data_IF_583046157604
#
_entry.id   IF_583046157604
#
_cell.length_a   1.000
_cell.length_b   1.000
_cell.length_c   1.000
_cell.angle_alpha   90.00
_cell.angle_beta   90.00
_cell.angle_gamma   90.00
#
_symmetry.space_group_name_H-M   'P 1'
#
loop_
_entity.id
_entity.type
_entity.pdbx_description
1 polymer ?
#
# COMPACT_ATOMS: atom_id res chain seq x y z
N UNK A 1 -33.67 -82.10 -48.96
CA UNK A 1 -33.26 -81.47 -50.17
C UNK A 1 -34.01 -80.23 -49.70
N UNK A 2 -33.05 -78.96 -50.19
CA UNK A 2 -33.34 -77.46 -49.77
C UNK A 2 -35.19 -77.31 -50.20
N UNK A 3 -35.47 -76.29 -49.56
CA UNK A 3 -34.33 -74.35 -49.95
C UNK A 3 -34.92 -73.62 -48.67
N UNK A 4 -33.41 -72.82 -49.18
CA UNK A 4 -33.67 -71.13 -48.70
C UNK A 4 -34.50 -70.63 -49.10
N UNK A 5 -35.41 -69.53 -48.49
CA UNK A 5 -36.08 -68.39 -48.34
C UNK A 5 -35.63 -67.21 -47.83
N UNK A 6 -34.92 -66.37 -48.13
CA UNK A 6 -35.11 -64.45 -47.30
C UNK A 6 -36.10 -64.38 -47.80
N UNK A 7 -36.78 -63.94 -46.36
CA UNK A 7 -37.78 -62.65 -46.00
C UNK A 7 -37.46 -61.71 -45.03
N UNK A 8 -37.26 -60.47 -45.88
CA UNK A 8 -37.15 -59.13 -45.15
C UNK A 8 -38.46 -58.77 -44.67
N UNK A 9 -38.38 -59.11 -42.93
CA UNK A 9 -39.53 -58.79 -42.09
C UNK A 9 -39.21 -56.94 -41.86
N UNK A 10 -40.02 -56.19 -42.30
CA UNK A 10 -40.27 -54.86 -41.74
C UNK A 10 -41.27 -55.13 -40.09
N UNK A 11 -40.08 -54.75 -39.04
CA UNK A 11 -40.74 -54.27 -38.19
C UNK A 11 -41.91 -53.22 -38.21
N UNK A 12 -42.75 -53.74 -38.48
CA UNK A 12 -43.89 -52.74 -38.23
C UNK A 12 -44.41 -52.87 -36.71
N UNK A 13 -44.80 -51.74 -36.29
CA UNK A 13 -45.14 -51.05 -34.98
C UNK A 13 -45.57 -52.21 -33.75
N UNK A 14 -44.69 -52.76 -32.95
CA UNK A 14 -44.67 -53.57 -32.01
C UNK A 14 -45.42 -53.22 -30.99
N UNK A 15 -46.49 -53.16 -30.84
CA UNK A 15 -48.04 -53.18 -29.94
C UNK A 15 -47.67 -53.76 -28.71
N UNK A 16 -46.94 -54.01 -27.59
CA UNK A 16 -47.61 -54.42 -26.82
C UNK A 16 -48.80 -55.24 -26.21
N UNK A 17 -48.96 -56.33 -26.33
CA UNK A 17 -50.49 -56.49 -25.70
C UNK A 17 -50.91 -55.74 -24.24
N UNK A 18 -51.64 -55.98 -23.77
CA UNK A 18 -52.14 -55.53 -22.33
C UNK A 18 -51.49 -56.15 -21.29
N UNK A 19 -51.13 -57.35 -21.65
CA UNK A 19 -50.52 -58.38 -20.96
C UNK A 19 -49.13 -57.89 -20.75
N UNK A 20 -48.58 -58.65 -21.80
CA UNK A 20 -46.92 -57.64 -21.94
C UNK A 20 -46.89 -56.52 -21.13
N UNK A 21 -47.51 -55.56 -21.39
CA UNK A 21 -47.54 -53.96 -20.75
C UNK A 21 -47.69 -54.27 -19.64
N UNK A 22 -48.25 -55.10 -18.67
CA UNK A 22 -48.62 -55.46 -16.85
C UNK A 22 -47.25 -55.87 -16.87
N UNK A 23 -46.78 -57.27 -17.46
CA UNK A 23 -45.58 -58.06 -16.76
C UNK A 23 -44.47 -56.52 -16.76
N UNK A 24 -43.82 -56.35 -18.09
CA UNK A 24 -43.40 -54.57 -17.95
C UNK A 24 -43.62 -54.36 -17.09
N UNK A 25 -44.32 -53.42 -16.34
CA UNK A 25 -44.89 -52.60 -15.49
C UNK A 25 -44.14 -52.94 -14.21
N UNK A 26 -44.92 -54.41 -13.74
CA UNK A 26 -44.39 -55.08 -12.87
C UNK A 26 -42.63 -54.85 -12.93
N UNK A 27 -42.48 -55.83 -14.11
CA UNK A 27 -40.35 -55.70 -13.71
C UNK A 27 -39.94 -54.45 -14.02
N UNK A 28 -40.44 -53.29 -14.31
CA UNK A 28 -40.03 -51.82 -14.47
C UNK A 28 -40.03 -51.49 -13.08
N UNK A 29 -40.87 -51.85 -12.20
CA UNK A 29 -41.42 -51.63 -10.85
C UNK A 29 -40.62 -52.07 -10.46
N UNK A 30 -40.20 -53.33 -9.85
CA UNK A 30 -39.18 -54.10 -9.49
C UNK A 30 -37.89 -53.71 -9.86
N UNK A 31 -37.43 -53.42 -10.69
CA UNK A 31 -36.01 -53.01 -10.85
C UNK A 31 -35.76 -51.20 -10.56
N UNK A 32 -36.37 -50.54 -10.74
CA UNK A 32 -36.55 -49.25 -10.55
C UNK A 32 -36.49 -49.57 -8.64
N UNK A 33 -37.17 -49.96 -8.09
CA UNK A 33 -37.12 -50.38 -6.64
C UNK A 33 -35.84 -50.98 -6.10
N UNK A 34 -35.20 -51.69 -6.78
CA UNK A 34 -33.74 -52.46 -6.52
C UNK A 34 -32.54 -51.40 -6.73
N UNK A 35 -32.66 -50.11 -7.71
CA UNK A 35 -31.75 -49.54 -8.27
C UNK A 35 -31.32 -48.33 -8.02
N UNK A 36 -33.09 -47.96 -7.28
CA UNK A 36 -32.76 -46.18 -6.49
C UNK A 36 -31.77 -45.81 -5.36
N UNK A 37 -30.73 -46.68 -5.65
CA UNK A 37 -29.62 -46.15 -4.65
C UNK A 37 -28.71 -45.16 -5.71
N UNK A 38 -28.90 -44.37 -5.95
CA UNK A 38 -27.99 -43.00 -6.39
C UNK A 38 -27.83 -42.31 -5.15
N UNK A 39 -26.95 -43.03 -4.55
CA UNK A 39 -26.54 -41.89 -2.91
C UNK A 39 -25.88 -40.96 -4.05
N UNK A 40 -26.37 -39.72 -3.95
CA UNK A 40 -25.96 -38.60 -4.15
C UNK A 40 -25.39 -38.37 -2.95
N UNK A 41 -24.39 -38.71 -2.18
CA UNK A 41 -23.10 -38.43 -1.51
C UNK A 41 -23.24 -37.09 -1.46
N UNK A 42 -23.39 -36.13 -1.63
CA UNK A 42 -23.07 -34.82 -0.87
C UNK A 42 -24.01 -34.41 0.33
N UNK A 43 -23.15 -35.01 1.47
CA UNK A 43 -23.85 -34.90 2.53
C UNK A 43 -23.32 -33.52 2.77
N UNK A 44 -23.64 -32.25 2.42
CA UNK A 44 -23.09 -30.83 2.59
C UNK A 44 -24.44 -30.22 3.18
N UNK A 45 -24.36 -30.25 4.39
CA UNK A 45 -25.66 -30.43 5.13
C UNK A 45 -25.21 -28.56 4.87
N UNK A 46 -26.19 -27.65 4.86
CA UNK A 46 -25.85 -25.84 4.59
C UNK A 46 -26.12 -25.85 6.51
N UNK A 47 -26.42 -26.53 7.20
CA UNK A 47 -26.10 -26.50 8.76
C UNK A 47 -24.35 -25.88 9.20
N UNK A 48 -24.08 -27.93 8.72
CA UNK A 48 -22.69 -27.87 8.77
C UNK A 48 -21.62 -26.92 8.31
N UNK A 49 -22.04 -26.50 7.40
CA UNK A 49 -21.26 -25.26 6.56
C UNK A 49 -21.52 -24.06 7.25
N UNK A 50 -22.99 -23.55 7.36
CA UNK A 50 -22.89 -22.45 8.05
C UNK A 50 -22.01 -22.54 10.03
N UNK A 51 -21.84 -23.35 10.39
CA UNK A 51 -21.42 -23.95 11.31
C UNK A 51 -19.68 -23.85 10.97
N UNK A 52 -19.35 -24.81 10.63
CA UNK A 52 -17.90 -24.56 10.29
C UNK A 52 -17.51 -23.22 9.85
N UNK A 53 -18.29 -22.23 8.68
CA UNK A 53 -18.15 -20.85 8.69
C UNK A 53 -17.85 -20.16 9.78
N UNK A 54 -18.91 -19.99 10.67
CA UNK A 54 -18.79 -19.17 12.15
C UNK A 54 -17.71 -20.00 12.61
N UNK A 55 -17.26 -21.35 12.61
CA UNK A 55 -16.00 -21.64 13.75
C UNK A 55 -14.84 -20.87 13.11
N UNK A 56 -14.94 -20.78 11.51
CA UNK A 56 -13.73 -20.13 10.72
C UNK A 56 -13.73 -18.65 11.07
N UNK A 57 -15.02 -18.19 10.87
CA UNK A 57 -15.03 -16.36 10.75
C UNK A 57 -14.69 -16.25 12.54
N UNK A 58 -14.63 -16.87 13.73
CA UNK A 58 -14.32 -16.11 15.22
C UNK A 58 -13.11 -16.90 14.89
N UNK A 59 -12.73 -17.91 14.36
CA UNK A 59 -10.74 -17.50 14.78
C UNK A 59 -10.14 -16.92 14.03
N UNK A 60 -10.67 -16.46 12.61
CA UNK A 60 -10.19 -15.42 12.00
C UNK A 60 -10.52 -13.85 12.60
N UNK A 61 -11.64 -13.89 13.00
CA UNK A 61 -11.83 -12.48 14.14
C UNK A 61 -10.65 -12.53 15.52
N UNK A 62 -10.54 -14.01 15.72
CA UNK A 62 -9.52 -13.79 16.97
C UNK A 62 -8.38 -13.19 16.96
N UNK A 63 -8.10 -14.13 15.60
CA UNK A 63 -6.28 -13.23 14.82
C UNK A 63 -6.49 -12.13 14.57
N UNK A 64 -7.44 -11.65 13.68
CA UNK A 64 -7.79 -10.03 13.44
C UNK A 64 -7.69 -9.16 14.65
N UNK A 65 -8.34 -9.79 15.81
CA UNK A 65 -8.28 -8.33 17.11
C UNK A 65 -6.46 -8.88 17.48
N UNK A 66 -6.00 -9.74 17.68
CA UNK A 66 -4.85 -10.25 18.58
C UNK A 66 -3.82 -9.14 17.62
N UNK A 67 -3.60 -9.50 15.93
CA UNK A 67 -3.19 -8.81 15.10
C UNK A 67 -2.95 -7.59 14.64
N UNK A 68 -4.41 -7.04 15.38
CA UNK A 68 -5.07 -5.99 15.20
C UNK A 68 -4.43 -4.81 16.22
N UNK A 69 -4.77 -5.30 16.86
CA UNK A 69 -3.82 -5.23 18.74
C UNK A 69 -2.70 -4.25 18.18
N UNK A 70 -1.83 -5.53 18.26
CA UNK A 70 -0.47 -5.21 17.76
C UNK A 70 0.16 -3.92 17.08
N UNK A 71 -0.39 -4.28 15.71
CA UNK A 71 -0.47 -3.08 15.01
C UNK A 71 -1.31 -1.53 15.54
N UNK A 72 -2.03 -1.81 16.29
CA UNK A 72 -2.39 -0.36 16.86
C UNK A 72 -1.62 0.04 17.69
N UNK A 73 -0.69 -0.90 18.66
CA UNK A 73 0.18 -0.73 19.73
C UNK A 73 1.71 0.04 19.28
N UNK A 74 1.75 -0.90 18.00
CA UNK A 74 2.72 -0.56 17.45
C UNK A 74 3.03 0.88 16.28
N UNK A 75 1.54 1.58 16.56
CA UNK A 75 1.21 3.07 15.54
C UNK A 75 1.66 3.82 16.87
N UNK A 76 2.18 3.57 17.94
CA UNK A 76 2.26 4.46 19.24
C UNK A 76 4.09 4.43 19.48
N UNK A 77 4.92 3.42 19.34
CA UNK A 77 6.44 2.91 19.14
C UNK A 77 7.32 3.71 18.31
N UNK A 78 8.06 4.38 19.22
CA UNK A 78 8.99 4.75 18.80
C UNK A 78 9.87 4.61 18.34
N UNK A 79 11.21 5.05 17.94
CA UNK A 79 12.56 4.47 17.91
C UNK A 79 13.17 3.99 18.19
N UNK A 80 13.53 2.85 18.87
CA UNK A 80 14.63 1.82 19.70
C UNK A 80 13.10 0.80 20.29
N UNK A 81 11.83 0.86 20.20
CA UNK A 81 10.94 0.16 20.77
C UNK A 81 10.57 -1.01 19.97
N UNK A 82 10.61 -2.43 20.76
CA UNK A 82 10.22 -3.45 20.02
C UNK A 82 9.09 -3.61 19.04
N UNK A 83 8.10 -3.18 18.95
CA UNK A 83 7.10 -2.63 18.23
C UNK A 83 7.48 -1.95 16.55
N UNK A 84 8.56 -0.77 16.38
CA UNK A 84 8.56 0.11 15.98
C UNK A 84 8.93 -0.36 14.27
N UNK A 85 9.72 -2.24 14.33
CA UNK A 85 9.50 -2.61 13.45
C UNK A 85 8.34 -2.80 12.31
N UNK A 86 7.31 -2.91 13.69
CA UNK A 86 6.05 -3.50 12.81
C UNK A 86 5.41 -1.92 12.20
N UNK A 87 5.43 -0.85 13.20
CA UNK A 87 5.29 0.44 12.48
C UNK A 87 5.51 0.53 11.08
N UNK A 88 6.79 0.36 10.67
CA UNK A 88 7.14 1.22 9.42
C UNK A 88 7.40 -0.10 8.35
N UNK A 89 7.14 -1.65 8.84
CA UNK A 89 7.11 -2.47 7.84
C UNK A 89 5.77 -3.02 7.67
N UNK A 90 5.12 -2.69 8.69
CA UNK A 90 3.37 -3.43 8.40
C UNK A 90 2.46 -1.87 8.35
N UNK A 91 2.52 -1.44 9.42
CA UNK A 91 1.61 -0.42 9.38
C UNK A 91 1.63 1.22 8.13
N UNK A 92 2.84 1.29 8.23
CA UNK A 92 3.07 2.15 7.05
C UNK A 92 3.03 1.54 5.49
N UNK A 93 3.96 0.72 5.55
CA UNK A 93 3.67 -0.02 4.03
C UNK A 93 2.10 -0.21 3.59
N UNK A 94 1.32 -0.44 4.31
CA UNK A 94 -0.09 -1.03 4.19
C UNK A 94 -1.10 0.61 4.16
N UNK A 95 -0.72 1.28 4.37
CA UNK A 95 -1.17 2.75 4.26
C UNK A 95 -0.49 3.41 3.17
N UNK A 96 0.79 3.36 2.48
CA UNK A 96 1.46 3.61 1.86
C UNK A 96 0.84 3.13 -0.03
N UNK A 97 0.52 1.68 0.47
CA UNK A 97 -0.46 1.03 -0.55
C UNK A 97 -1.63 1.91 -1.11
N UNK A 98 -1.91 2.35 0.19
CA UNK A 98 -3.70 2.81 0.01
C UNK A 98 -3.46 4.65 -0.60
N UNK A 99 -2.30 4.58 -1.19
CA UNK A 99 -1.84 6.15 -1.84
C UNK A 99 -1.75 5.97 -3.55
N UNK A 100 -2.79 5.79 -3.88
CA UNK A 100 -2.67 5.14 -5.31
C UNK A 100 -2.83 6.33 -6.68
N UNK A 101 -2.89 7.32 -6.20
CA UNK A 101 -2.43 8.53 -7.21
C UNK A 101 -1.26 9.42 -6.51
N UNK A 102 -0.32 10.01 -7.93
CA UNK A 102 0.50 10.65 -7.36
C UNK A 102 0.37 11.44 -6.71
N UNK A 103 -0.62 12.56 -6.25
CA UNK A 103 -0.88 13.30 -5.72
C UNK A 103 -0.95 12.80 -4.14
N UNK A 104 -1.29 11.53 -4.08
CA UNK A 104 -1.76 10.86 -2.64
C UNK A 104 -0.05 10.25 -2.36
N UNK A 105 0.43 9.78 -2.90
CA UNK A 105 1.53 9.46 -3.36
C UNK A 105 2.81 10.66 -2.45
N UNK A 106 2.80 11.75 -2.87
CA UNK A 106 3.30 13.13 -2.37
C UNK A 106 2.71 13.24 -1.09
N UNK A 107 1.53 12.83 -1.10
CA UNK A 107 1.11 13.52 0.52
C UNK A 107 0.91 12.17 1.41
N UNK A 108 1.35 11.27 1.28
CA UNK A 108 1.76 10.40 2.40
C UNK A 108 3.42 10.57 2.52
N UNK A 109 3.89 10.77 1.85
CA UNK A 109 5.80 10.88 1.71
C UNK A 109 6.14 11.96 2.69
N UNK A 110 4.65 13.23 2.74
CA UNK A 110 5.04 14.62 3.78
C UNK A 110 4.61 13.69 5.02
N UNK A 111 3.98 13.16 5.10
CA UNK A 111 3.04 12.70 6.12
C UNK A 111 4.25 12.16 7.23
N UNK A 112 4.72 10.89 6.12
CA UNK A 112 5.84 10.08 6.68
C UNK A 112 7.10 11.30 7.36
N UNK A 113 7.41 12.04 6.31
CA UNK A 113 8.25 13.05 7.03
C UNK A 113 7.74 14.03 8.38
N UNK A 114 6.78 14.42 8.41
CA UNK A 114 6.21 15.06 9.58
C UNK A 114 6.21 13.88 10.64
N UNK A 115 5.70 12.52 10.29
CA UNK A 115 5.65 11.87 11.65
C UNK A 115 7.14 11.31 12.27
N UNK A 116 8.21 10.88 11.26
CA UNK A 116 9.72 11.05 11.72
C UNK A 116 10.00 12.18 12.90
N UNK A 117 9.82 13.19 12.42
CA UNK A 117 9.64 14.58 13.19
C UNK A 117 9.22 14.81 14.60
N UNK A 118 8.23 14.26 14.09
CA UNK A 118 7.22 13.96 15.81
C UNK A 118 7.63 12.95 16.54
N UNK A 119 8.14 11.89 16.26
CA UNK A 119 8.83 10.95 16.69
C UNK A 119 9.76 11.28 17.49
N UNK A 120 11.15 12.07 17.09
CA UNK A 120 12.50 12.93 17.35
C UNK A 120 11.70 13.30 18.76
N UNK A 121 10.34 14.35 18.34
CA UNK A 121 10.05 15.19 19.27
C UNK A 121 9.51 14.77 20.41
N UNK A 122 8.49 13.33 20.56
CA UNK A 122 8.64 12.69 21.24
C UNK A 122 9.51 11.60 22.36
N UNK A 123 10.16 11.09 21.32
CA UNK A 123 11.38 10.78 21.87
C UNK A 123 12.20 11.58 22.99
N UNK A 124 12.48 12.44 22.56
CA UNK A 124 13.28 13.65 23.65
C UNK A 124 12.59 13.98 25.17
N UNK A 125 11.42 14.30 24.58
CA UNK A 125 9.86 15.01 26.33
C UNK A 125 10.03 13.85 26.62
N UNK A 126 9.92 12.41 26.42
CA UNK A 126 9.27 11.06 26.86
C UNK A 126 10.53 10.70 27.62
N UNK A 127 11.34 11.19 28.14
CA UNK A 127 12.75 11.08 28.71
C UNK A 127 13.30 9.37 28.54
N UNK A 128 13.08 9.33 27.44
CA UNK A 128 13.44 7.52 26.64
C UNK A 128 15.06 7.83 26.19
N UNK A 129 15.55 9.28 26.44
CA UNK A 129 16.75 9.62 25.53
C UNK A 129 16.99 9.31 24.31
N UNK A 130 18.17 10.16 23.64
CA UNK A 130 18.32 10.34 22.13
C UNK A 130 19.70 9.94 22.05
N UNK A 131 20.24 8.54 22.35
CA UNK A 131 21.45 8.50 22.57
C UNK A 131 21.96 8.37 20.77
N UNK A 132 23.26 8.43 20.68
CA UNK A 132 23.63 8.21 19.47
C UNK A 132 23.56 7.35 18.29
N UNK A 133 23.28 5.82 18.72
CA UNK A 133 22.12 4.76 17.64
C UNK A 133 21.35 5.22 16.97
N UNK A 134 20.06 5.87 18.32
CA UNK A 134 18.67 6.79 17.96
C UNK A 134 18.71 7.76 17.27
N UNK A 135 19.71 8.61 17.36
CA UNK A 135 19.79 10.01 16.82
C UNK A 135 20.33 9.98 15.30
N UNK A 136 21.38 8.92 15.13
CA UNK A 136 21.93 8.18 13.61
C UNK A 136 20.69 7.67 12.71
N UNK A 137 19.61 6.82 13.30
CA UNK A 137 18.58 6.73 12.95
C UNK A 137 17.63 7.39 12.77
N UNK A 138 17.29 8.33 13.81
CA UNK A 138 16.40 9.61 13.24
C UNK A 138 16.97 10.57 12.56
N UNK A 139 18.31 10.85 12.17
CA UNK A 139 18.51 11.78 10.78
C UNK A 139 18.41 11.02 9.55
N UNK A 140 19.11 9.27 9.54
CA UNK A 140 18.68 8.82 8.30
C UNK A 140 16.94 8.60 7.63
N UNK A 141 16.55 8.30 9.08
CA UNK A 141 15.15 8.45 8.56
C UNK A 141 14.05 9.30 8.60
N UNK A 142 14.44 10.80 8.81
CA UNK A 142 14.12 11.93 8.36
C UNK A 142 14.86 12.44 7.02
N UNK A 143 15.94 12.18 6.98
CA UNK A 143 16.66 12.23 5.01
C UNK A 143 15.88 11.59 4.26
N UNK A 144 15.61 10.35 5.12
CA UNK A 144 14.83 9.22 4.19
C UNK A 144 13.66 9.58 3.32
N UNK A 145 12.81 9.84 4.75
CA UNK A 145 11.21 10.52 4.65
C UNK A 145 11.23 11.89 3.61
N UNK A 146 12.35 12.72 3.50
CA UNK A 146 12.20 13.88 3.05
C UNK A 146 12.55 14.36 1.86
N UNK A 147 13.84 12.88 1.07
CA UNK A 147 14.33 12.54 0.07
C UNK A 147 13.25 12.52 -0.46
N UNK A 148 12.11 10.95 -0.15
CA UNK A 148 11.12 10.77 -0.94
C UNK A 148 10.15 11.33 -1.27
N UNK A 149 9.78 12.28 -0.24
CA UNK A 149 8.70 13.57 -0.42
C UNK A 149 9.35 14.37 -1.88
N UNK A 150 10.62 14.83 -1.61
CA UNK A 150 10.83 15.47 -3.03
C UNK A 150 11.35 14.79 -4.32
N UNK A 151 11.56 13.52 -4.17
CA UNK A 151 11.21 12.87 -5.51
C UNK A 151 9.55 12.47 -5.88
N UNK A 152 8.56 12.12 -4.87
CA UNK A 152 7.39 12.17 -5.37
C UNK A 152 6.46 14.03 -5.67
N UNK A 153 7.01 14.74 -5.11
CA UNK A 153 7.09 16.33 -5.47
C UNK A 153 7.31 15.91 -7.36
N UNK A 154 8.85 16.44 -7.35
CA UNK A 154 9.04 16.11 -8.72
C UNK A 154 8.74 15.69 -9.81
N UNK A 155 7.92 14.19 -9.10
CA UNK A 155 7.56 13.27 -10.55
C UNK A 155 5.95 13.85 -10.48
N UNK A 156 5.18 14.82 -9.39
CA UNK A 156 4.03 15.00 -9.35
C UNK A 156 4.23 16.29 -10.55
N UNK A 157 5.16 17.22 -10.12
CA UNK A 157 5.65 18.38 -11.27
C UNK A 157 5.83 17.70 -12.99
N UNK A 158 5.39 17.07 -13.39
CA UNK A 158 6.09 16.55 -14.66
C UNK A 158 4.15 16.72 -15.11
N UNK A 159 3.27 16.27 -14.59
CA UNK A 159 2.22 16.60 -14.50
C UNK A 159 1.12 17.52 -14.28
N UNK A 160 1.22 18.05 -12.88
CA UNK A 160 0.69 18.73 -12.38
C UNK A 160 1.39 19.98 -11.90
N UNK A 161 1.87 20.88 -12.18
CA UNK A 161 2.82 21.90 -11.70
C UNK A 161 2.13 22.48 -10.52
N UNK A 162 1.14 23.13 -10.93
CA UNK A 162 0.41 23.61 -9.59
C UNK A 162 0.22 23.17 -8.43
N UNK A 163 -0.02 22.08 -8.75
CA UNK A 163 -0.20 20.96 -7.81
C UNK A 163 0.91 21.32 -6.75
N UNK A 164 1.91 20.33 -7.42
CA UNK A 164 3.43 20.19 -6.82
C UNK A 164 3.89 21.30 -6.46
N UNK A 165 3.75 23.06 -6.60
CA UNK A 165 3.71 23.91 -6.60
C UNK A 165 3.41 23.76 -4.82
N UNK A 166 1.43 23.52 -4.06
CA UNK A 166 1.12 23.84 -3.38
C UNK A 166 1.59 22.66 -2.33
N UNK A 167 2.10 21.04 -2.86
CA UNK A 167 2.61 20.15 -2.15
C UNK A 167 4.18 20.35 -1.51
N UNK A 168 4.91 21.17 -2.23
CA UNK A 168 6.04 21.55 -2.18
C UNK A 168 6.32 22.25 -0.92
N UNK A 169 5.00 23.26 -1.07
CA UNK A 169 4.62 24.92 0.14
C UNK A 169 4.38 23.97 1.22
N UNK A 170 3.63 22.63 0.86
CA UNK A 170 3.19 22.03 2.43
C UNK A 170 4.26 21.13 2.70
N UNK A 171 4.95 21.07 2.30
CA UNK A 171 6.88 20.11 2.52
C UNK A 171 7.35 21.10 3.68
N UNK A 172 7.64 22.34 2.87
CA UNK A 172 8.76 23.34 3.60
C UNK A 172 7.78 23.70 4.94
N UNK A 173 6.49 23.69 4.71
CA UNK A 173 6.14 24.23 6.19
C UNK A 173 6.12 23.62 7.42
N UNK A 174 5.96 22.38 6.91
CA UNK A 174 5.78 21.16 7.77
C UNK A 174 7.42 21.06 8.39
N UNK A 175 8.55 21.39 7.44
CA UNK A 175 9.47 21.06 7.83
C UNK A 175 10.06 22.17 9.21
N UNK A 176 9.78 23.85 8.63
CA UNK A 176 9.68 24.46 9.08
C UNK A 176 8.92 24.21 10.69
N UNK A 177 7.98 23.88 10.74
CA UNK A 177 7.06 23.79 12.01
C UNK A 177 7.50 22.89 13.12
N UNK A 178 8.33 22.05 12.59
CA UNK A 178 8.78 21.01 13.36
C UNK A 178 10.56 21.26 14.01
N UNK A 179 10.78 21.98 12.73
CA UNK A 179 12.53 22.88 12.82
C UNK A 179 12.24 23.76 14.50
N UNK A 180 10.96 24.50 14.43
CA UNK A 180 11.05 25.63 15.53
C UNK A 180 10.45 24.34 17.02
N UNK A 181 9.93 23.53 16.90
CA UNK A 181 9.43 22.57 17.52
C UNK A 181 10.45 22.00 18.30
N UNK A 182 11.86 21.31 17.53
CA UNK A 182 13.06 20.64 17.61
C UNK A 182 13.63 22.24 18.55
N UNK A 183 13.93 22.94 18.05
CA UNK A 183 14.20 24.00 18.79
C UNK A 183 13.93 24.44 20.15
N UNK A 184 12.68 24.62 20.59
CA UNK A 184 12.28 25.25 21.60
C UNK A 184 12.50 23.62 22.68
N UNK A 185 12.37 22.00 22.04
CA UNK A 185 12.87 21.45 22.72
C UNK A 185 14.48 21.09 23.30
N UNK A 186 15.07 21.47 22.53
CA UNK A 186 16.49 21.67 22.41
C UNK A 186 16.59 22.88 23.55
N UNK A 187 16.14 23.75 24.02
CA UNK A 187 16.06 24.73 24.82
C UNK A 187 15.58 24.29 26.28
N UNK A 188 14.71 23.38 25.92
CA UNK A 188 14.20 22.68 27.36
C UNK A 188 15.05 21.73 27.27
N UNK A 189 15.71 20.64 27.17
CA UNK A 189 16.31 19.47 27.18
C UNK A 189 18.08 19.87 27.16
N UNK A 190 18.36 20.85 27.74
CA UNK A 190 20.44 21.07 27.76
C UNK A 190 20.93 19.63 27.70
N UNK A 191 20.60 18.90 28.66
CA UNK A 191 21.64 17.49 28.35
C UNK A 191 21.54 16.71 27.08
N UNK A 192 20.24 16.50 26.08
CA UNK A 192 20.17 16.16 24.99
C UNK A 192 20.89 17.37 23.73
N UNK A 193 20.71 18.43 24.03
CA UNK A 193 20.80 19.61 23.02
C UNK A 193 21.74 19.43 21.73
N UNK A 194 23.02 18.76 22.03
CA UNK A 194 23.99 18.68 21.14
C UNK A 194 22.79 17.29 20.14
N UNK A 195 22.67 16.42 20.75
CA UNK A 195 21.64 15.26 19.91
C UNK A 195 21.15 16.25 18.98
N UNK A 196 19.90 16.59 19.44
CA UNK A 196 18.75 17.76 18.60
C UNK A 196 19.47 18.15 17.74
N UNK A 197 20.58 19.27 17.95
CA UNK A 197 21.24 20.33 17.44
C UNK A 197 21.78 19.33 15.96
N UNK A 198 22.23 18.26 15.94
CA UNK A 198 22.19 17.32 14.99
C UNK A 198 21.31 17.09 13.84
N UNK A 199 20.41 16.32 14.31
CA UNK A 199 18.80 16.75 13.93
C UNK A 199 18.56 17.93 13.18
N UNK A 200 18.60 18.73 14.10
CA UNK A 200 17.45 20.66 13.56
C UNK A 200 18.90 20.47 12.36
N UNK A 201 19.84 20.77 12.24
CA UNK A 201 20.54 20.77 11.14
C UNK A 201 20.45 20.20 10.08
N UNK A 202 20.52 19.23 10.26
CA UNK A 202 19.50 18.12 9.11
C UNK A 202 18.10 18.20 8.76
N UNK A 203 17.59 18.88 8.99
CA UNK A 203 15.70 19.46 9.29
C UNK A 203 16.22 20.72 8.28
N UNK A 204 17.28 21.81 8.90
CA UNK A 204 17.40 23.36 8.29
C UNK A 204 17.99 22.94 6.78
N UNK A 205 18.76 21.80 6.69
CA UNK A 205 19.08 21.58 4.78
C UNK A 205 17.72 21.38 4.19
N UNK A 206 17.14 20.48 4.76
CA UNK A 206 15.79 19.81 3.71
C UNK A 206 15.02 21.10 3.59
N UNK A 207 14.82 22.18 4.60
CA UNK A 207 13.79 22.99 4.61
C UNK A 207 14.45 24.08 3.25
N UNK A 208 15.85 23.88 3.38
CA UNK A 208 16.51 24.59 2.13
C UNK A 208 16.34 24.05 1.01
N UNK A 209 16.64 23.11 0.61
CA UNK A 209 16.64 22.17 -0.40
C UNK A 209 15.08 22.34 -1.01
N UNK A 210 14.11 22.21 0.29
CA UNK A 210 12.62 22.27 -0.04
C UNK A 210 12.05 24.05 -1.10
N UNK A 211 12.76 24.47 -0.33
CA UNK A 211 12.26 26.19 -0.30
C UNK A 211 13.04 26.29 -2.01
N UNK A 212 14.16 25.57 -2.30
CA UNK A 212 14.75 25.95 -3.57
C UNK A 212 14.23 25.46 -4.46
N UNK A 213 13.50 24.11 -4.53
CA UNK A 213 12.37 23.13 -5.44
C UNK A 213 11.14 24.13 -5.86
N UNK A 214 10.78 24.58 -4.56
CA UNK A 214 9.51 25.53 -4.58
C UNK A 214 9.75 26.76 -5.71
N UNK A 215 10.96 27.66 -4.98
CA UNK A 215 11.15 28.44 -6.26
C UNK A 215 11.36 28.17 -7.98
N UNK A 216 11.96 27.04 -8.34
CA UNK A 216 12.45 26.81 -9.39
C UNK A 216 11.03 26.39 -9.77
N UNK A 217 9.86 25.80 -9.26
CA UNK A 217 8.81 25.46 -9.58
C UNK A 217 7.86 26.62 -9.88
N UNK A 218 8.09 27.25 -8.80
CA UNK A 218 7.46 29.21 -9.35
C UNK A 218 7.93 29.79 -10.60
N UNK A 219 9.06 29.76 -10.78
CA UNK A 219 9.74 30.36 -12.10
C UNK A 219 9.18 29.31 -13.42
N UNK A 220 9.00 28.66 -13.05
CA UNK A 220 8.50 27.35 -14.34
C UNK A 220 6.66 27.86 -15.04
N UNK A 221 5.91 28.25 -13.35
CA UNK A 221 4.43 28.68 -13.49
C UNK A 221 4.58 29.70 -14.73
N UNK A 222 5.49 31.15 -13.62
CA UNK A 222 5.95 32.24 -14.34
C UNK A 222 6.18 31.95 -15.96
N UNK A 223 6.81 31.51 -16.06
CA UNK A 223 7.26 31.46 -17.80
C UNK A 223 6.61 30.69 -18.64
N UNK A 224 5.78 29.56 -17.85
CA UNK A 224 4.23 29.13 -18.42
C UNK A 224 3.39 30.20 -18.63
N UNK A 225 2.95 30.76 -17.79
CA UNK A 225 2.03 31.95 -17.66
C UNK A 225 2.02 33.10 -19.04
N UNK A 226 3.81 33.32 -18.96
CA UNK A 226 4.36 34.39 -19.91
C UNK A 226 4.47 34.16 -21.45
N UNK A 227 4.44 32.69 -21.58
CA UNK A 227 4.52 32.08 -22.80
C UNK A 227 2.86 31.39 -23.49
N UNK A 228 1.86 31.47 -22.43
CA UNK A 228 0.46 31.53 -22.92
C UNK A 228 -0.22 32.19 -23.40
N UNK A 229 0.21 33.40 -23.66
CA UNK A 229 0.13 34.82 -24.07
C UNK A 229 0.37 35.05 -25.76
N UNK A 230 0.87 33.84 -26.34
CA UNK A 230 1.17 34.26 -27.95
C UNK A 230 1.31 32.66 -27.97
N UNK A 231 -0.37 32.19 -28.88
CA UNK A 231 -0.25 31.07 -29.64
C UNK A 231 0.53 31.20 -31.04
N UNK A 232 1.83 30.84 -31.34
CA UNK A 232 1.83 29.25 -32.05
C UNK A 232 3.15 29.34 -32.38
N UNK A 233 3.68 27.61 -32.62
CA UNK A 233 4.50 26.78 -33.08
C UNK A 233 5.88 26.94 -32.28
N UNK A 234 7.05 25.56 -31.65
CA UNK A 234 7.85 24.98 -32.60
C UNK A 234 8.36 24.09 -30.98
N UNK A 235 7.78 23.11 -31.39
CA UNK A 235 8.97 21.89 -31.41
C UNK A 235 9.53 21.35 -30.01
N UNK A 236 9.52 20.25 -29.82
CA UNK A 236 9.99 18.80 -28.63
C UNK A 236 11.20 19.44 -28.37
N UNK A 237 11.82 19.85 -27.12
CA UNK A 237 13.61 19.71 -26.90
C UNK A 237 13.36 18.67 -25.95
N UNK A 238 13.71 17.89 -25.98
CA UNK A 238 13.59 16.45 -24.76
C UNK A 238 15.00 16.59 -24.25
N UNK A 239 15.44 17.55 -23.26
CA UNK A 239 16.55 17.60 -22.11
C UNK A 239 16.84 16.73 -20.86
N UNK A 240 16.96 15.35 -21.44
CA UNK A 240 17.16 14.52 -20.34
C UNK A 240 18.84 15.28 -20.09
N UNK A 241 18.90 14.73 -18.57
CA UNK A 241 20.20 15.06 -18.15
C UNK A 241 20.59 16.08 -17.50
N UNK A 242 20.10 15.80 -15.73
CA UNK A 242 20.98 16.35 -14.77
C UNK A 242 20.23 15.76 -13.58
N UNK A 243 20.09 14.91 -12.72
CA UNK A 243 19.35 14.66 -11.92
C UNK A 243 20.35 13.30 -11.32
N UNK A 244 21.30 12.34 -11.70
CA UNK A 244 21.89 11.37 -11.04
C UNK A 244 23.31 12.10 -10.63
N UNK A 245 24.02 13.07 -10.77
CA UNK A 245 25.13 13.31 -10.54
C UNK A 245 25.79 14.41 -9.31
N UNK A 246 24.49 14.93 -9.05
CA UNK A 246 24.31 15.78 -7.82
C UNK A 246 24.27 14.49 -6.30
N UNK A 247 23.73 13.45 -6.40
CA UNK A 247 23.23 12.38 -5.40
C UNK A 247 24.52 11.90 -4.55
N UNK A 248 25.80 11.63 -5.86
CA UNK A 248 26.75 11.04 -5.45
C UNK A 248 27.80 11.49 -4.88
N UNK A 249 28.06 13.10 -5.16
CA UNK A 249 29.32 13.93 -4.86
C UNK A 249 29.12 14.39 -3.15
N UNK A 250 28.01 14.34 -2.23
CA UNK A 250 27.72 14.06 -1.18
C UNK A 250 28.13 12.62 -0.28
N UNK A 251 28.17 11.82 -1.00
CA UNK A 251 28.65 10.53 -0.13
C UNK A 251 30.03 9.76 0.15
N UNK A 252 31.27 10.80 -0.75
CA UNK A 252 32.76 10.92 -0.52
C UNK A 252 33.10 11.84 0.17
N UNK A 253 32.53 12.67 0.93
CA UNK A 253 32.74 13.73 1.86
C UNK A 253 33.05 13.14 3.15
N UNK A 254 32.76 12.11 3.96
CA UNK A 254 32.73 11.64 4.86
C UNK A 254 33.64 10.20 4.92
N UNK A 255 34.63 10.22 4.27
CA UNK A 255 35.81 8.70 4.99
C UNK A 255 37.26 9.75 4.56
N UNK A 256 37.58 10.38 5.30
CA UNK A 256 38.88 10.82 5.83
C UNK A 256 39.02 11.43 7.03
#
# INVERSE_FOLDING_TARGET
MMPNFNHHIHIQEAVLTREEKAILRVRLRTHMREEQSFSASAQFSLASFFYSLRVVALGFASVVFVTGGISYAAERALPGDMLYTVKIEVNERLRGWTAISQEAQAEWSIAQTGRRLEEVERLVVGGSGLDDATRDQMVSQVEKSANEAGKAIAELKTERIEVAAGTNSRLESSLRIHERALMQVAEEREDLSSQIHVILETVRRKAASVSEIRQEIEKEIDAKDSSGSDGKDIEATTTDISVDKKLQESATTTAL
#
